data_IF_378747205006
#
_entry.id   IF_378747205006
#
_cell.length_a   1.000
_cell.length_b   1.000
_cell.length_c   1.000
_cell.angle_alpha   90.00
_cell.angle_beta   90.00
_cell.angle_gamma   90.00
#
_symmetry.space_group_name_H-M   'P 1'
#
loop_
_entity.id
_entity.type
_entity.pdbx_description
1 polymer ?
#
# COMPACT_ATOMS: atom_id res chain seq x y z
N UNK A 1 22.46 25.16 -90.51
CA UNK A 1 21.79 26.43 -90.95
C UNK A 1 20.86 27.06 -89.47
N UNK A 2 21.25 28.34 -88.99
CA UNK A 2 20.21 28.95 -88.19
C UNK A 2 19.16 28.58 -87.30
N UNK A 3 18.44 28.88 -86.71
CA UNK A 3 17.16 29.39 -85.67
C UNK A 3 16.15 29.49 -86.24
N UNK A 4 15.15 28.94 -85.42
CA UNK A 4 13.79 29.46 -85.24
C UNK A 4 12.72 28.28 -86.24
N UNK A 5 11.97 28.17 -85.37
CA UNK A 5 10.53 27.98 -85.22
C UNK A 5 9.87 27.93 -83.53
N UNK A 6 9.42 29.50 -83.39
CA UNK A 6 8.93 29.16 -82.30
C UNK A 6 6.79 28.86 -82.29
N UNK A 7 6.06 28.38 -81.17
CA UNK A 7 5.15 29.45 -81.12
C UNK A 7 3.56 28.55 -81.82
N UNK A 8 3.04 27.81 -81.13
CA UNK A 8 1.80 28.12 -80.64
C UNK A 8 0.53 27.01 -80.63
N UNK A 9 0.49 26.35 -79.50
CA UNK A 9 -1.19 26.10 -79.32
C UNK A 9 -1.27 26.99 -78.06
N UNK A 10 -2.17 27.83 -78.51
CA UNK A 10 -2.81 28.92 -76.95
C UNK A 10 -3.27 28.87 -76.21
N UNK A 11 -3.13 29.06 -74.88
CA UNK A 11 -4.24 29.69 -73.85
C UNK A 11 -5.84 28.75 -73.33
N UNK A 12 -5.85 28.44 -72.44
CA UNK A 12 -7.07 28.73 -71.38
C UNK A 12 -6.59 28.45 -70.41
N UNK A 13 -6.87 30.32 -69.79
CA UNK A 13 -6.98 31.02 -68.46
C UNK A 13 -6.75 30.32 -67.17
N UNK A 14 -5.55 30.79 -66.44
CA UNK A 14 -6.28 31.49 -65.46
C UNK A 14 -7.53 31.84 -65.10
N UNK A 15 -7.82 30.38 -63.50
CA UNK A 15 -8.52 31.25 -62.45
C UNK A 15 -8.48 30.04 -61.29
N UNK A 16 -8.39 30.60 -60.34
CA UNK A 16 -8.46 29.99 -59.26
C UNK A 16 -7.38 29.32 -58.58
N UNK A 17 -6.13 30.28 -57.79
CA UNK A 17 -5.69 29.84 -56.60
C UNK A 17 -6.15 30.51 -55.66
N UNK A 18 -7.17 30.24 -54.75
CA UNK A 18 -7.11 30.40 -53.32
C UNK A 18 -8.19 29.52 -52.81
N UNK A 19 -8.04 29.00 -51.26
CA UNK A 19 -8.93 28.17 -50.39
C UNK A 19 -7.94 26.92 -50.14
N UNK A 20 -7.14 26.78 -49.49
CA UNK A 20 -7.94 26.40 -48.02
C UNK A 20 -8.36 24.74 -47.31
N UNK A 21 -7.21 24.03 -46.65
CA UNK A 21 -7.92 23.19 -45.72
C UNK A 21 -8.09 21.72 -46.26
N UNK A 22 -7.85 20.60 -44.74
CA UNK A 22 -8.54 19.75 -44.65
C UNK A 22 -7.23 18.14 -44.78
N UNK A 23 -6.31 17.82 -44.62
CA UNK A 23 -6.40 16.30 -43.60
C UNK A 23 -5.46 15.60 -44.86
N UNK A 24 -3.85 14.77 -44.77
CA UNK A 24 -3.32 13.55 -44.48
C UNK A 24 -2.02 13.51 -43.55
N UNK A 25 -2.55 12.85 -43.10
CA UNK A 25 -1.79 12.21 -41.90
C UNK A 25 -0.67 11.32 -42.24
N UNK A 26 0.38 10.90 -41.31
CA UNK A 26 1.04 9.28 -41.54
C UNK A 26 2.24 9.23 -41.98
N UNK A 27 3.22 9.45 -41.66
CA UNK A 27 4.86 8.99 -41.44
C UNK A 27 5.59 8.87 -42.50
N UNK A 28 7.16 8.61 -41.91
CA UNK A 28 8.24 9.41 -41.56
C UNK A 28 9.53 10.22 -41.93
N UNK A 29 9.89 11.15 -42.14
CA UNK A 29 11.12 11.45 -42.04
C UNK A 29 12.30 10.86 -41.38
N UNK A 30 12.90 9.51 -42.39
CA UNK A 30 14.02 9.28 -41.85
C UNK A 30 14.94 10.33 -42.10
N UNK A 31 15.84 11.57 -41.02
CA UNK A 31 16.49 12.16 -41.67
C UNK A 31 18.05 11.85 -40.38
N UNK A 32 18.84 11.12 -40.69
CA UNK A 32 20.27 11.03 -40.33
C UNK A 32 20.34 12.96 -40.19
N UNK A 33 20.90 13.03 -39.36
CA UNK A 33 21.46 13.94 -38.64
C UNK A 33 23.32 13.16 -37.91
N UNK A 34 24.55 13.55 -38.70
CA UNK A 34 24.95 12.84 -38.14
C UNK A 34 26.12 13.47 -36.72
N UNK A 35 26.35 12.40 -36.34
CA UNK A 35 26.83 12.55 -34.77
C UNK A 35 27.89 13.82 -35.21
N UNK A 36 27.22 14.73 -34.03
CA UNK A 36 28.30 15.88 -33.71
C UNK A 36 28.71 15.50 -32.08
N UNK A 37 29.59 15.40 -31.82
CA UNK A 37 30.12 15.09 -30.36
C UNK A 37 28.99 16.64 -29.57
N UNK A 38 28.11 15.84 -28.83
CA UNK A 38 27.80 16.27 -27.88
C UNK A 38 28.03 16.05 -26.62
N UNK A 39 28.56 16.96 -25.45
CA UNK A 39 28.93 16.45 -24.59
C UNK A 39 27.86 16.12 -23.29
N UNK A 40 28.08 15.23 -22.45
CA UNK A 40 26.91 15.03 -21.83
C UNK A 40 25.82 15.99 -22.02
N UNK A 41 24.14 15.60 -21.80
CA UNK A 41 23.39 16.53 -21.69
C UNK A 41 23.06 17.14 -20.53
N UNK A 42 24.04 17.25 -19.87
CA UNK A 42 23.94 18.14 -18.38
C UNK A 42 23.68 19.48 -19.16
N UNK A 43 22.66 19.91 -19.50
CA UNK A 43 22.37 21.41 -19.86
C UNK A 43 21.78 21.80 -18.60
N UNK A 44 21.42 23.07 -18.30
CA UNK A 44 20.59 23.52 -17.64
C UNK A 44 19.10 24.31 -18.06
N UNK A 45 17.99 23.47 -18.18
CA UNK A 45 17.89 22.36 -17.32
C UNK A 45 18.35 20.85 -18.14
N UNK A 46 18.77 19.94 -17.58
CA UNK A 46 19.07 19.14 -18.39
C UNK A 46 18.10 18.11 -18.88
N UNK A 47 18.51 17.50 -19.62
CA UNK A 47 17.78 16.94 -21.53
C UNK A 47 17.13 15.12 -20.81
N UNK A 48 16.31 15.33 -19.68
CA UNK A 48 15.53 14.08 -19.03
C UNK A 48 14.73 13.14 -20.38
N UNK A 49 15.33 12.83 -21.24
CA UNK A 49 14.93 11.81 -22.25
C UNK A 49 15.22 10.29 -22.32
N UNK A 50 14.27 9.18 -22.86
CA UNK A 50 15.13 8.22 -23.41
C UNK A 50 16.29 8.19 -24.02
N UNK A 51 17.59 7.69 -23.88
CA UNK A 51 18.89 7.34 -24.50
C UNK A 51 19.64 8.41 -24.42
N UNK A 52 19.47 9.97 -23.34
CA UNK A 52 20.09 10.53 -23.09
C UNK A 52 21.47 10.16 -22.67
N UNK A 53 22.23 10.91 -23.43
CA UNK A 53 23.65 10.80 -22.32
C UNK A 53 23.74 11.99 -21.08
N UNK A 54 23.60 11.47 -19.89
CA UNK A 54 23.60 11.91 -18.90
C UNK A 54 25.35 11.88 -17.61
N UNK A 55 25.91 11.22 -18.82
CA UNK A 55 27.47 10.90 -17.70
C UNK A 55 28.09 11.94 -16.99
N UNK A 56 28.41 11.50 -16.02
CA UNK A 56 28.96 12.90 -15.01
C UNK A 56 27.95 13.76 -14.72
N UNK A 57 26.92 13.88 -14.94
CA UNK A 57 26.20 15.11 -14.86
C UNK A 57 26.32 15.56 -13.21
N UNK A 58 25.61 16.70 -12.26
CA UNK A 58 25.28 17.02 -11.53
C UNK A 58 23.20 16.61 -11.31
N UNK A 59 23.36 16.07 -11.58
CA UNK A 59 21.47 15.89 -10.81
C UNK A 59 20.98 15.69 -9.30
N UNK A 60 21.65 16.02 -8.43
CA UNK A 60 21.09 16.52 -7.07
C UNK A 60 20.51 16.86 -6.26
N UNK A 61 19.40 16.22 -5.90
CA UNK A 61 18.05 17.29 -5.50
C UNK A 61 16.80 17.24 -6.61
N UNK A 62 17.50 16.89 -7.82
CA UNK A 62 16.11 16.76 -8.63
C UNK A 62 14.63 16.33 -8.63
N UNK A 63 13.60 16.77 -8.97
CA UNK A 63 13.10 16.34 -8.95
C UNK A 63 12.38 15.90 -10.26
N UNK A 64 12.83 14.40 -10.80
CA UNK A 64 12.29 13.41 -11.42
C UNK A 64 11.42 12.47 -11.56
N UNK A 65 10.13 12.69 -10.50
CA UNK A 65 9.32 12.00 -10.58
C UNK A 65 8.48 11.28 -12.00
N UNK A 66 8.33 10.51 -12.12
CA UNK A 66 7.65 9.58 -13.71
C UNK A 66 8.30 10.14 -14.88
N UNK A 67 9.72 10.59 -14.60
CA UNK A 67 10.86 10.82 -15.91
C UNK A 67 10.89 9.31 -16.43
N UNK A 68 10.75 9.53 -18.14
CA UNK A 68 11.28 8.23 -18.57
C UNK A 68 12.63 8.64 -19.18
N UNK A 69 13.72 7.37 -18.18
CA UNK A 69 15.21 7.56 -18.87
C UNK A 69 15.60 6.19 -19.32
N UNK A 70 14.77 5.77 -19.70
CA UNK A 70 15.08 4.33 -20.30
C UNK A 70 16.12 4.27 -21.45
N UNK A 71 17.09 3.39 -21.31
CA UNK A 71 18.34 3.40 -21.72
C UNK A 71 19.13 4.40 -21.47
N UNK A 72 19.09 5.50 -21.11
CA UNK A 72 19.74 6.79 -20.80
C UNK A 72 21.41 6.46 -19.56
N UNK A 73 22.29 6.77 -20.34
CA UNK A 73 23.35 6.38 -19.88
C UNK A 73 24.07 7.60 -18.63
N UNK A 74 23.96 7.26 -17.31
CA UNK A 74 23.89 8.34 -16.22
C UNK A 74 25.45 7.89 -15.70
N UNK A 75 26.09 7.13 -16.28
CA UNK A 75 27.40 6.83 -16.16
C UNK A 75 27.99 7.89 -14.79
N UNK A 76 28.63 8.21 -13.61
CA UNK A 76 29.48 8.39 -12.91
C UNK A 76 28.56 9.71 -12.71
N UNK A 77 27.22 10.00 -13.17
CA UNK A 77 26.59 10.67 -12.50
C UNK A 77 26.38 11.35 -11.21
N UNK A 78 25.86 12.09 -10.75
CA UNK A 78 25.34 12.71 -9.13
C UNK A 78 24.12 12.73 -9.17
N UNK A 79 23.80 11.85 -7.97
CA UNK A 79 21.97 11.83 -8.00
C UNK A 79 21.45 11.56 -6.71
N UNK A 80 22.45 12.25 -5.92
CA UNK A 80 22.36 12.10 -4.30
C UNK A 80 20.84 13.38 -3.92
N UNK A 81 20.34 13.07 -3.37
CA UNK A 81 18.54 13.13 -2.91
C UNK A 81 17.72 13.71 -3.53
N UNK A 82 17.63 12.98 -4.86
CA UNK A 82 16.96 13.23 -6.34
C UNK A 82 16.27 12.51 -5.86
N UNK A 83 14.70 12.92 -6.62
CA UNK A 83 13.64 11.90 -6.59
C UNK A 83 13.10 11.40 -7.99
N UNK A 84 13.60 9.83 -8.23
CA UNK A 84 13.48 9.37 -9.41
C UNK A 84 11.73 8.64 -8.62
N UNK A 85 10.97 9.11 -8.60
CA UNK A 85 9.71 8.03 -7.78
C UNK A 85 8.70 7.67 -8.90
N UNK A 86 8.23 6.68 -8.92
CA UNK A 86 7.78 6.34 -10.58
C UNK A 86 8.12 6.32 -11.36
N UNK A 87 9.74 6.42 -11.40
CA UNK A 87 10.21 6.66 -13.49
C UNK A 87 10.34 5.67 -13.76
N UNK A 88 10.61 5.48 -15.53
CA UNK A 88 11.31 4.39 -16.11
C UNK A 88 12.69 4.57 -16.23
N UNK A 89 13.28 3.56 -15.49
CA UNK A 89 15.11 3.85 -15.89
C UNK A 89 15.12 2.13 -16.39
N UNK A 90 14.41 1.26 -17.41
CA UNK A 90 14.53 -0.16 -17.91
C UNK A 90 16.37 0.28 -18.64
N UNK A 91 16.84 -0.23 -18.45
CA UNK A 91 18.30 -0.79 -19.16
C UNK A 91 19.15 0.30 -19.04
N UNK A 92 19.04 1.20 -18.13
CA UNK A 92 19.55 2.71 -18.43
C UNK A 92 21.05 2.42 -17.38
N UNK A 93 21.91 2.83 -17.50
CA UNK A 93 23.30 2.91 -17.13
C UNK A 93 23.59 3.94 -15.83
N UNK A 94 23.93 3.26 -14.57
CA UNK A 94 24.01 3.85 -13.19
C UNK A 94 25.34 3.95 -12.72
N UNK A 95 26.14 2.92 -14.17
CA UNK A 95 27.41 2.51 -13.64
C UNK A 95 28.14 3.77 -12.99
N UNK A 96 28.85 3.55 -11.46
CA UNK A 96 30.14 4.38 -10.78
C UNK A 96 28.96 5.55 -10.38
N UNK A 97 28.32 5.68 -10.52
CA UNK A 97 27.06 6.95 -10.18
C UNK A 97 27.11 6.98 -8.34
N UNK A 98 27.02 8.19 -7.69
CA UNK A 98 26.28 8.13 -6.49
C UNK A 98 24.93 8.56 -6.45
N UNK A 99 24.35 7.55 -6.13
CA UNK A 99 22.09 7.62 -5.79
C UNK A 99 22.59 7.52 -4.10
N UNK A 100 22.80 8.40 -3.18
CA UNK A 100 23.03 8.36 -2.13
C UNK A 100 21.55 9.10 -1.38
N UNK A 101 20.81 8.56 -0.79
CA UNK A 101 19.16 8.77 -0.48
C UNK A 101 18.18 9.36 -1.14
N UNK A 102 18.84 8.58 -2.88
CA UNK A 102 17.49 9.20 -3.79
C UNK A 102 16.56 7.94 -3.61
N UNK A 103 15.22 8.61 -3.81
CA UNK A 103 13.94 8.01 -4.04
C UNK A 103 13.66 7.43 -4.97
N UNK A 104 13.62 6.29 -5.38
CA UNK A 104 13.21 5.35 -6.11
C UNK A 104 12.35 4.02 -5.72
N UNK A 105 10.99 4.54 -4.83
CA UNK A 105 10.01 4.09 -4.84
C UNK A 105 9.07 3.87 -6.20
N UNK A 106 8.02 2.47 -6.34
CA UNK A 106 7.81 2.06 -7.23
C UNK A 106 8.48 2.54 -8.51
N UNK A 107 9.74 3.10 -8.79
CA UNK A 107 10.72 2.80 -10.07
C UNK A 107 10.71 1.50 -10.86
N UNK A 108 10.45 1.91 -12.14
CA UNK A 108 11.20 0.56 -13.10
C UNK A 108 12.08 0.95 -13.08
N UNK A 109 13.25 -0.31 -12.97
CA UNK A 109 14.62 -0.42 -13.09
C UNK A 109 15.31 -2.08 -13.55
N UNK A 110 14.26 -2.44 -14.21
CA UNK A 110 14.68 -3.48 -14.47
C UNK A 110 15.48 -3.88 -16.00
N UNK A 111 16.56 -4.77 -15.99
CA UNK A 111 17.38 -4.79 -16.64
C UNK A 111 18.80 -3.05 -16.36
N UNK A 112 18.46 -2.56 -15.35
CA UNK A 112 19.23 -1.23 -15.72
C UNK A 112 20.89 -1.86 -15.39
N UNK A 113 21.93 -1.06 -15.39
CA UNK A 113 23.12 -1.27 -14.87
C UNK A 113 23.10 -0.38 -13.44
N UNK A 114 24.47 -1.19 -12.47
CA UNK A 114 24.43 0.05 -11.10
C UNK A 114 25.73 -0.35 -10.81
N UNK A 115 26.39 -0.89 -11.92
CA UNK A 115 27.84 -1.28 -11.14
C UNK A 115 28.68 -0.81 -10.45
N UNK A 116 29.37 -0.44 -9.34
CA UNK A 116 30.25 -0.17 -8.21
C UNK A 116 29.17 1.39 -7.62
N UNK A 117 27.97 1.64 -8.05
CA UNK A 117 27.46 2.68 -7.42
C UNK A 117 27.19 2.71 -6.32
N UNK A 118 27.23 3.65 -5.66
CA UNK A 118 26.85 4.30 -3.94
C UNK A 118 25.36 4.56 -4.07
N UNK A 119 24.67 3.56 -3.24
CA UNK A 119 23.38 3.20 -3.18
C UNK A 119 23.21 3.67 -1.88
N UNK A 120 23.52 3.96 -1.24
CA UNK A 120 23.51 4.33 -0.05
C UNK A 120 22.14 5.05 0.87
N UNK A 121 21.54 4.73 1.56
CA UNK A 121 20.04 5.51 1.85
C UNK A 121 18.91 5.03 0.39
N UNK A 122 19.20 4.73 -0.28
CA UNK A 122 17.91 4.51 -0.86
C UNK A 122 16.96 4.02 -0.56
N UNK A 123 15.64 5.07 -1.53
CA UNK A 123 14.56 4.37 -1.25
C UNK A 123 14.08 3.47 -2.29
N UNK A 124 13.69 2.40 -2.05
CA UNK A 124 14.00 1.64 -3.15
C UNK A 124 12.09 0.32 -3.13
N UNK A 125 11.47 1.05 -1.92
CA UNK A 125 9.98 0.50 -1.70
C UNK A 125 9.02 0.16 -2.73
N UNK A 126 8.81 -1.36 -3.45
CA UNK A 126 8.18 -1.46 -4.57
C UNK A 126 8.72 -1.38 -6.17
N UNK A 127 10.04 -0.98 -6.15
CA UNK A 127 10.83 -0.57 -6.82
C UNK A 127 11.14 -1.82 -7.64
N UNK A 128 10.79 -2.31 -9.09
CA UNK A 128 11.08 -3.21 -9.94
C UNK A 128 12.30 -3.37 -10.23
N UNK A 129 13.55 -3.91 -9.78
CA UNK A 129 15.43 -3.72 -10.00
C UNK A 129 15.21 -5.90 -10.58
N UNK A 130 14.80 -6.34 -11.09
CA UNK A 130 14.55 -7.25 -11.33
C UNK A 130 15.69 -7.58 -13.00
N UNK A 131 16.36 -8.73 -13.28
CA UNK A 131 17.45 -8.76 -13.97
C UNK A 131 18.21 -7.60 -14.19
N UNK A 132 18.60 -6.73 -13.11
CA UNK A 132 19.57 -5.85 -13.30
C UNK A 132 20.95 -6.27 -13.22
N UNK A 133 21.93 -5.52 -13.36
CA UNK A 133 23.45 -5.89 -12.72
C UNK A 133 23.60 -4.71 -11.97
N UNK A 134 23.72 -5.15 -10.63
CA UNK A 134 24.58 -4.44 -9.31
C UNK A 134 25.58 -4.82 -8.92
N UNK A 135 26.59 -5.24 -9.51
CA UNK A 135 27.85 -6.20 -9.27
C UNK A 135 28.79 -4.92 -8.57
N UNK A 136 29.16 -4.84 -7.19
CA UNK A 136 29.44 -3.89 -6.47
C UNK A 136 28.94 -2.38 -5.64
N UNK A 137 27.99 -2.85 -6.28
CA UNK A 137 26.99 -1.82 -6.03
C UNK A 137 27.55 -1.52 -4.52
N UNK A 138 27.02 -0.57 -3.67
CA UNK A 138 27.12 -0.44 -2.11
C UNK A 138 25.53 0.31 -1.53
N UNK A 139 24.92 -0.81 -0.81
CA UNK A 139 23.93 -1.04 -0.07
C UNK A 139 24.15 -1.36 1.32
N UNK A 140 25.42 -0.86 1.90
CA UNK A 140 25.42 -0.55 3.35
C UNK A 140 24.64 0.32 4.52
N UNK A 141 24.38 -0.04 5.27
CA UNK A 141 23.38 0.04 6.40
C UNK A 141 21.74 0.60 5.89
N UNK A 142 21.50 0.10 4.47
CA UNK A 142 19.80 0.76 3.96
C UNK A 142 18.90 -0.26 4.76
N UNK A 143 17.53 0.68 4.74
CA UNK A 143 16.60 0.06 5.09
C UNK A 143 16.01 -0.70 3.62
N UNK A 144 15.67 -1.53 3.23
CA UNK A 144 15.10 -2.11 1.80
C UNK A 144 14.17 -3.43 1.48
N UNK A 145 13.11 -2.89 2.70
CA UNK A 145 12.06 -4.61 2.73
C UNK A 145 11.45 -4.25 1.67
N UNK A 146 10.99 -5.14 0.77
CA UNK A 146 9.81 -5.72 -0.18
C UNK A 146 10.85 -5.45 -1.70
N UNK A 147 11.70 -5.49 -1.65
CA UNK A 147 12.17 -5.81 -3.47
C UNK A 147 12.42 -6.70 -4.05
N UNK A 148 12.45 -6.92 -5.31
CA UNK A 148 12.52 -7.63 -5.76
C UNK A 148 13.38 -7.97 -7.08
N UNK A 149 14.86 -8.38 -6.28
CA UNK A 149 16.30 -8.93 -6.90
C UNK A 149 16.62 -9.83 -7.69
N UNK A 150 15.00 -10.43 -8.43
CA UNK A 150 15.18 -12.18 -9.14
C UNK A 150 15.86 -11.87 -10.53
N UNK A 151 16.66 -13.49 -10.39
CA UNK A 151 17.62 -13.18 -11.83
C UNK A 151 18.55 -11.90 -12.24
N UNK A 152 19.45 -10.74 -10.91
CA UNK A 152 19.62 -9.93 -10.69
C UNK A 152 21.13 -10.54 -10.42
N UNK A 153 21.96 -9.58 -10.87
CA UNK A 153 23.66 -9.98 -10.55
C UNK A 153 24.08 -8.97 -9.57
N UNK A 154 24.58 -9.18 -8.44
CA UNK A 154 24.88 -9.05 -6.96
C UNK A 154 26.36 -9.21 -6.48
N UNK A 155 27.10 -9.30 -7.59
CA UNK A 155 28.40 -9.92 -7.29
C UNK A 155 29.01 -8.92 -6.53
N UNK A 156 30.09 -9.47 -5.60
CA UNK A 156 30.83 -8.32 -4.75
C UNK A 156 29.80 -6.99 -4.10
N UNK A 157 28.59 -7.36 -4.28
CA UNK A 157 28.04 -5.96 -3.59
C UNK A 157 27.86 -6.26 -1.88
N UNK A 158 27.75 -4.66 -1.26
CA UNK A 158 27.80 -4.62 -0.04
C UNK A 158 26.85 -4.40 0.42
N UNK A 159 26.45 -5.10 1.15
CA UNK A 159 24.86 -5.16 1.82
C UNK A 159 25.51 -4.83 3.63
N UNK A 160 26.47 -4.99 3.88
CA UNK A 160 26.74 -4.53 5.60
C UNK A 160 25.73 -3.85 6.90
N UNK A 161 25.58 -4.45 7.54
CA UNK A 161 24.57 -3.92 8.18
C UNK A 161 23.14 -3.47 7.96
N UNK A 162 22.93 -3.66 6.65
CA UNK A 162 21.49 -3.19 6.20
C UNK A 162 20.27 -4.08 6.66
N UNK A 163 19.29 -4.12 6.55
CA UNK A 163 17.95 -4.00 7.05
C UNK A 163 16.87 -4.56 5.61
N UNK A 164 17.17 -5.95 4.82
CA UNK A 164 16.79 -6.03 3.33
C UNK A 164 15.58 -7.73 3.83
N UNK A 165 14.53 -7.43 4.92
CA UNK A 165 13.87 -8.15 5.42
C UNK A 165 12.89 -8.22 3.86
N UNK A 166 11.53 -9.25 4.14
CA UNK A 166 11.17 -9.69 2.47
C UNK A 166 11.86 -9.30 1.48
N UNK A 167 13.05 -9.47 1.20
CA UNK A 167 13.39 -9.38 -0.10
C UNK A 167 13.97 -10.38 -1.04
N UNK A 168 13.64 -10.19 -2.45
CA UNK A 168 13.44 -11.74 -3.39
C UNK A 168 14.46 -12.07 -3.83
N UNK A 169 15.14 -12.57 -3.51
CA UNK A 169 16.69 -13.10 -4.20
C UNK A 169 16.65 -14.32 -5.00
N UNK A 170 15.86 -14.76 -5.59
CA UNK A 170 15.08 -15.60 -6.34
C UNK A 170 16.44 -15.93 -7.79
N UNK A 171 16.89 -17.19 -8.07
CA UNK A 171 18.22 -17.30 -8.98
C UNK A 171 18.90 -16.17 -9.06
N UNK A 172 19.79 -15.37 -8.23
CA UNK A 172 20.58 -14.29 -8.21
C UNK A 172 22.16 -14.93 -7.96
N UNK A 173 22.42 -14.11 -8.61
CA UNK A 173 23.72 -14.12 -8.13
C UNK A 173 24.82 -12.93 -6.99
N UNK A 174 24.78 -13.66 -6.01
CA UNK A 174 25.53 -13.25 -5.02
C UNK A 174 27.01 -13.19 -4.57
N UNK A 175 27.75 -13.87 -5.74
CA UNK A 175 29.13 -14.70 -5.35
C UNK A 175 30.22 -13.23 -5.07
N UNK A 176 30.41 -13.40 -3.76
CA UNK A 176 31.47 -12.18 -2.93
C UNK A 176 30.70 -11.67 -2.83
N UNK A 177 29.53 -11.50 -2.40
CA UNK A 177 28.75 -10.22 -1.69
C UNK A 177 28.84 -9.88 -0.09
N UNK A 178 29.44 -8.95 0.63
CA UNK A 178 29.45 -9.02 1.78
C UNK A 178 28.22 -8.54 2.51
N UNK A 179 27.49 -9.24 3.03
CA UNK A 179 26.24 -9.72 4.00
C UNK A 179 26.26 -9.65 5.76
N UNK A 180 27.88 -9.01 5.50
CA UNK A 180 27.80 -9.03 7.26
C UNK A 180 26.99 -8.19 8.39
N UNK A 181 26.36 -9.01 9.36
CA UNK A 181 25.44 -8.15 10.20
C UNK A 181 24.23 -7.76 9.64
N UNK A 182 23.78 -8.33 8.28
CA UNK A 182 22.73 -8.10 7.51
C UNK A 182 21.34 -8.86 7.83
N UNK A 183 20.34 -7.94 8.12
CA UNK A 183 18.89 -9.23 8.44
C UNK A 183 18.29 -9.34 7.23
N UNK A 184 17.72 -10.40 7.08
CA UNK A 184 17.73 -10.94 5.88
C UNK A 184 16.38 -11.94 6.09
N UNK A 185 15.81 -12.21 7.57
CA UNK A 185 14.31 -12.79 7.63
C UNK A 185 13.56 -12.75 6.28
N UNK A 186 12.77 -13.68 6.05
CA UNK A 186 11.50 -14.02 4.96
C UNK A 186 12.05 -13.66 3.48
N UNK A 187 13.19 -13.28 3.72
CA UNK A 187 13.91 -13.31 2.52
C UNK A 187 14.20 -14.34 1.31
N UNK A 188 13.41 -15.41 0.45
CA UNK A 188 13.39 -16.03 -0.24
C UNK A 188 15.02 -16.64 -1.00
N UNK A 189 15.61 -16.91 -1.31
CA UNK A 189 16.98 -16.99 -1.91
C UNK A 189 16.84 -18.48 -2.68
N UNK A 190 15.85 -19.17 -3.18
CA UNK A 190 16.12 -20.41 -3.89
C UNK A 190 16.87 -20.16 -5.33
N UNK A 191 17.52 -21.13 -5.54
CA UNK A 191 18.78 -21.15 -6.85
C UNK A 191 19.91 -19.72 -6.77
N UNK A 192 19.71 -19.02 -5.47
CA UNK A 192 20.79 -17.97 -5.39
C UNK A 192 22.25 -18.95 -5.33
N UNK A 193 23.19 -18.08 -5.77
CA UNK A 193 24.90 -18.24 -5.63
C UNK A 193 25.15 -17.96 -4.55
N UNK A 194 25.49 -18.03 -3.45
CA UNK A 194 25.92 -17.62 -2.51
C UNK A 194 28.04 -18.24 -2.28
N UNK A 195 28.60 -18.26 -3.59
CA UNK A 195 29.68 -18.76 -3.06
C UNK A 195 31.00 -17.62 -3.34
N UNK A 196 31.59 -17.89 -1.94
CA UNK A 196 32.82 -16.42 -1.55
C UNK A 196 32.37 -15.61 -1.03
N UNK A 197 30.84 -15.39 -0.71
CA UNK A 197 29.64 -14.41 0.18
C UNK A 197 30.12 -14.20 1.55
N UNK A 198 30.36 -13.66 1.98
CA UNK A 198 30.26 -13.03 3.53
C UNK A 198 29.05 -13.10 4.68
N UNK A 199 28.88 -14.06 5.38
CA UNK A 199 27.47 -13.95 5.70
C UNK A 199 27.17 -13.84 7.33
N UNK A 200 28.87 -13.11 7.53
CA UNK A 200 29.00 -13.47 9.20
C UNK A 200 28.26 -12.52 10.65
N UNK A 201 27.70 -12.98 11.03
CA UNK A 201 26.86 -12.50 11.88
C UNK A 201 25.54 -11.87 11.10
N UNK A 202 24.71 -12.14 9.96
CA UNK A 202 23.79 -12.29 9.40
C UNK A 202 22.97 -13.06 10.22
N UNK A 203 21.60 -11.94 10.08
CA UNK A 203 20.61 -13.02 10.90
C UNK A 203 19.36 -13.31 9.78
N UNK A 204 19.52 -14.60 8.97
CA UNK A 204 18.76 -15.71 8.66
C UNK A 204 17.82 -16.43 9.44
N UNK A 205 16.53 -16.41 9.32
CA UNK A 205 15.76 -17.42 9.39
C UNK A 205 15.28 -18.83 8.64
N UNK A 206 14.97 -19.89 9.46
CA UNK A 206 14.57 -20.67 8.77
C UNK A 206 13.64 -20.82 7.77
N UNK A 207 12.96 -19.73 7.21
CA UNK A 207 11.88 -19.34 6.20
C UNK A 207 12.80 -19.09 5.46
N UNK A 208 14.14 -18.49 4.90
CA UNK A 208 14.43 -17.41 3.83
C UNK A 208 14.50 -18.45 2.92
N UNK A 209 13.86 -19.59 2.76
CA UNK A 209 13.58 -20.79 1.68
C UNK A 209 14.85 -21.07 0.93
N UNK A 210 15.83 -21.40 1.54
CA UNK A 210 16.89 -21.60 1.11
C UNK A 210 17.48 -22.88 0.30
N UNK A 211 16.42 -23.28 -0.48
CA UNK A 211 16.23 -24.30 -1.03
C UNK A 211 17.41 -24.54 -2.67
N UNK A 212 17.85 -25.42 -2.87
CA UNK A 212 19.02 -25.20 -4.17
C UNK A 212 19.83 -23.97 -4.17
N UNK A 213 20.17 -23.26 -2.93
CA UNK A 213 21.09 -22.54 -2.93
C UNK A 213 22.50 -22.85 -3.03
N UNK A 214 23.35 -22.10 -4.24
CA UNK A 214 24.64 -23.00 -4.28
C UNK A 214 25.74 -22.14 -3.58
N UNK A 215 26.07 -22.67 -2.27
CA UNK A 215 26.84 -22.88 -1.54
C UNK A 215 28.50 -22.88 -2.12
N UNK A 216 29.45 -22.44 -1.20
CA UNK A 216 31.31 -22.75 -1.79
C UNK A 216 31.76 -21.68 -1.72
N UNK A 217 32.75 -22.03 -0.08
CA UNK A 217 33.96 -21.04 0.16
C UNK A 217 32.94 -20.13 1.33
N UNK A 218 31.81 -20.01 1.54
CA UNK A 218 30.91 -18.71 1.86
C UNK A 218 31.29 -18.63 3.30
N UNK A 219 31.17 -17.24 3.99
CA UNK A 219 31.41 -17.51 5.29
C UNK A 219 29.74 -17.38 5.90
N UNK A 220 29.63 -18.60 7.06
CA UNK A 220 28.21 -18.84 7.71
C UNK A 220 27.92 -17.69 8.73
N UNK A 221 26.64 -17.37 9.09
CA UNK A 221 26.64 -16.19 10.23
C UNK A 221 27.40 -16.60 11.43
N UNK A 222 27.37 -17.56 11.82
CA UNK A 222 28.47 -17.84 13.21
C UNK A 222 30.16 -17.74 12.78
N UNK A 223 30.55 -17.40 11.43
CA UNK A 223 31.84 -17.79 11.22
C UNK A 223 32.44 -18.61 10.62
N UNK A 224 31.52 -20.15 10.79
CA UNK A 224 31.93 -20.82 9.98
C UNK A 224 32.06 -21.17 8.62
N UNK A 225 32.73 -21.71 7.89
CA UNK A 225 32.84 -21.84 6.52
C UNK A 225 31.72 -22.94 5.61
N UNK A 226 31.23 -22.64 4.97
CA UNK A 226 30.01 -23.72 4.01
C UNK A 226 30.89 -24.35 3.82
N UNK A 227 32.17 -24.64 3.33
CA UNK A 227 32.78 -26.17 2.89
C UNK A 227 33.30 -26.70 4.25
N UNK A 228 32.98 -26.51 5.40
CA UNK A 228 33.43 -27.37 6.28
C UNK A 228 32.85 -28.98 6.54
N UNK A 229 33.61 -29.99 6.82
CA UNK A 229 33.14 -31.46 6.46
C UNK A 229 32.13 -31.39 7.89
N UNK A 230 31.54 -30.67 8.87
CA UNK A 230 31.04 -30.45 10.18
C UNK A 230 29.71 -32.03 10.09
N UNK A 231 29.10 -31.96 8.63
CA UNK A 231 27.68 -32.95 8.45
C UNK A 231 26.91 -32.44 8.19
N UNK A 232 26.89 -30.87 8.08
CA UNK A 232 25.82 -30.04 7.09
C UNK A 232 25.43 -29.81 5.31
N UNK A 233 26.45 -30.77 5.01
CA UNK A 233 26.78 -31.33 3.82
C UNK A 233 27.06 -29.84 2.64
N UNK A 234 27.56 -29.04 3.34
CA UNK A 234 28.66 -28.13 2.45
C UNK A 234 27.74 -27.15 2.50
N UNK A 235 26.74 -26.57 3.55
CA UNK A 235 25.68 -25.55 3.58
C UNK A 235 26.19 -24.34 4.89
N UNK A 236 25.36 -23.99 4.94
CA UNK A 236 25.25 -22.82 6.45
C UNK A 236 24.13 -23.65 6.96
N UNK A 237 23.04 -24.47 6.94
CA UNK A 237 21.91 -24.54 7.02
C UNK A 237 21.77 -25.09 9.01
N UNK A 238 23.24 -25.29 9.29
CA UNK A 238 23.15 -25.51 10.71
C UNK A 238 23.10 -24.83 11.69
N UNK A 239 23.28 -23.24 10.91
CA UNK A 239 23.69 -22.31 11.93
C UNK A 239 22.45 -21.06 11.95
N UNK A 240 21.69 -21.53 11.97
CA UNK A 240 20.06 -20.52 11.61
C UNK A 240 19.62 -20.13 13.00
N UNK A 241 18.98 -19.32 13.20
CA UNK A 241 18.24 -18.49 14.20
C UNK A 241 16.84 -19.04 13.61
N UNK A 242 16.22 -19.79 14.53
CA UNK A 242 14.96 -20.02 13.94
C UNK A 242 13.91 -19.54 14.96
N UNK A 243 13.10 -18.26 14.17
CA UNK A 243 12.31 -17.68 14.69
C UNK A 243 11.17 -17.90 15.72
N UNK A 244 11.51 -17.75 16.81
CA UNK A 244 10.24 -17.88 18.03
C UNK A 244 9.15 -17.11 17.84
N UNK A 245 7.78 -17.75 17.79
CA UNK A 245 6.58 -16.80 17.60
C UNK A 245 6.66 -15.77 19.24
N UNK A 246 5.85 -14.15 18.92
CA UNK A 246 5.84 -13.74 20.21
C UNK A 246 4.98 -14.27 21.51
N UNK A 247 5.38 -13.88 22.38
CA UNK A 247 4.34 -14.16 23.69
C UNK A 247 3.77 -12.97 23.65
N UNK A 248 2.49 -13.49 24.41
CA UNK A 248 1.16 -12.42 24.79
C UNK A 248 0.63 -12.70 26.33
N UNK A 249 0.01 -11.83 26.51
CA UNK A 249 -1.26 -12.07 27.65
C UNK A 249 -1.97 -10.69 27.68
N UNK A 250 -3.26 -10.88 27.66
CA UNK A 250 -3.90 -9.98 27.95
C UNK A 250 -3.95 -9.68 29.54
N UNK A 251 -3.89 -8.42 29.95
CA UNK A 251 -3.76 -7.63 31.41
C UNK A 251 -4.69 -6.92 31.90
N UNK A 252 -5.49 -6.62 30.92
CA UNK A 252 -7.19 -5.91 31.51
C UNK A 252 -7.70 -5.82 29.71
N UNK A 253 -8.84 -5.98 30.08
CA UNK A 253 -9.99 -6.17 31.52
C UNK A 253 -9.94 -7.62 32.10
N UNK A 254 -10.03 -7.75 33.12
CA UNK A 254 -10.31 -8.94 33.77
C UNK A 254 -11.20 -9.94 33.36
N UNK A 255 -11.00 -11.21 33.54
CA UNK A 255 -12.20 -12.17 33.22
C UNK A 255 -13.73 -11.91 33.61
N UNK A 256 -14.52 -12.18 33.32
CA UNK A 256 -16.37 -11.77 34.11
C UNK A 256 -16.36 -10.54 34.34
N UNK A 257 -15.47 -9.41 33.72
CA UNK A 257 -15.64 -8.05 34.08
C UNK A 257 -17.00 -7.55 33.17
N UNK A 258 -17.62 -7.19 34.98
CA UNK A 258 -19.21 -6.37 33.91
C UNK A 258 -18.82 -4.87 33.96
N UNK A 259 -19.38 -4.28 32.68
CA UNK A 259 -19.15 -3.11 32.46
C UNK A 259 -20.81 -2.49 32.00
N UNK A 260 -20.75 -1.06 32.04
CA UNK A 260 -22.53 -0.71 31.81
C UNK A 260 -21.85 0.00 30.37
N UNK A 261 -23.10 -0.02 29.01
CA UNK A 261 -23.05 0.28 27.87
C UNK A 261 -22.91 1.91 28.05
N UNK A 262 -21.53 2.15 27.28
CA UNK A 262 -20.96 3.33 27.08
C UNK A 262 -19.74 3.47 28.39
N UNK A 263 -19.40 2.56 29.01
CA UNK A 263 -18.36 2.80 29.87
C UNK A 263 -16.99 2.30 29.02
N UNK A 264 -16.18 3.17 28.80
CA UNK A 264 -15.15 2.86 28.23
C UNK A 264 -14.13 1.42 28.97
N UNK A 265 -14.35 0.29 27.86
CA UNK A 265 -13.59 -0.93 28.50
C UNK A 265 -11.89 -0.62 28.04
N UNK A 266 -10.95 -0.17 29.05
CA UNK A 266 -9.58 -0.22 28.34
C UNK A 266 -8.93 -1.79 28.57
N UNK A 267 -8.78 -2.11 26.91
CA UNK A 267 -8.16 -3.41 26.92
C UNK A 267 -6.73 -3.10 26.54
N UNK A 268 -5.75 -4.16 27.82
CA UNK A 268 -4.24 -3.99 27.38
C UNK A 268 -3.81 -5.19 27.79
N UNK A 269 -2.53 -5.00 26.92
CA UNK A 269 -1.63 -6.22 26.76
C UNK A 269 -0.48 -6.18 27.17
N UNK A 270 0.45 -7.32 27.56
CA UNK A 270 1.99 -7.35 27.55
C UNK A 270 2.46 -8.46 26.26
N UNK A 271 2.95 -7.47 25.85
CA UNK A 271 3.77 -9.00 24.22
C UNK A 271 5.14 -8.44 24.44
N UNK A 272 5.93 -9.24 24.00
CA UNK A 272 7.51 -9.62 24.08
C UNK A 272 7.80 -10.77 23.19
N UNK A 273 9.24 -10.58 22.46
CA UNK A 273 9.68 -11.28 21.46
C UNK A 273 10.93 -11.34 21.89
N UNK A 274 11.07 -13.01 22.17
CA UNK A 274 12.68 -12.99 22.47
C UNK A 274 13.82 -13.41 21.81
N UNK A 275 13.89 -13.84 20.32
CA UNK A 275 14.67 -13.30 19.35
C UNK A 275 14.60 -11.53 18.15
N UNK A 276 13.47 -11.10 18.47
CA UNK A 276 13.46 -10.05 18.12
C UNK A 276 12.34 -8.69 19.04
N UNK A 277 11.47 -8.82 17.97
CA UNK A 277 11.01 -7.37 18.47
C UNK A 277 8.85 -7.90 18.21
N UNK A 278 8.44 -7.36 18.91
CA UNK A 278 6.51 -7.56 18.40
C UNK A 278 6.31 -5.64 17.66
N UNK A 279 6.46 -6.07 16.21
CA UNK A 279 5.59 -5.82 14.92
C UNK A 279 4.43 -4.84 15.37
N UNK A 280 3.69 -5.06 15.79
CA UNK A 280 1.92 -4.70 16.31
C UNK A 280 1.26 -5.97 17.23
N UNK A 281 0.10 -5.11 17.78
CA UNK A 281 -0.65 -5.96 18.40
C UNK A 281 -2.07 -5.76 17.67
N UNK A 282 -2.83 -6.84 17.19
CA UNK A 282 -4.30 -6.54 17.27
C UNK A 282 -5.64 -6.88 17.71
N UNK A 283 -6.25 -6.10 18.27
CA UNK A 283 -7.37 -6.22 19.10
C UNK A 283 -8.28 -6.39 18.56
N UNK A 284 -9.25 -7.45 19.61
CA UNK A 284 -10.62 -8.17 19.06
C UNK A 284 -11.50 -8.65 19.93
N UNK A 285 -12.78 -7.98 19.53
CA UNK A 285 -14.01 -8.27 20.34
C UNK A 285 -14.85 -9.15 19.29
N UNK A 286 -15.71 -10.41 20.05
CA UNK A 286 -15.88 -11.61 19.21
C UNK A 286 -15.74 -11.90 17.82
N UNK A 287 -14.33 -11.90 17.61
CA UNK A 287 -13.12 -12.70 16.54
C UNK A 287 -13.23 -11.54 15.53
N UNK A 288 -14.11 -9.81 15.66
CA UNK A 288 -14.02 -8.57 14.67
C UNK A 288 -12.86 -7.80 15.24
N UNK A 289 -12.01 -7.54 14.59
CA UNK A 289 -10.71 -6.67 14.82
C UNK A 289 -10.98 -5.28 15.18
N UNK A 290 -11.07 -4.61 16.62
CA UNK A 290 -11.54 -3.32 17.24
C UNK A 290 -10.37 -1.99 16.51
N UNK A 291 -8.78 -2.65 16.77
CA UNK A 291 -7.78 -2.02 16.64
C UNK A 291 -6.88 -2.55 16.14
N UNK A 292 -5.69 -1.63 15.73
CA UNK A 292 -4.35 -2.16 15.73
C UNK A 292 -3.64 -1.40 16.12
N UNK A 293 -2.21 -1.72 17.21
CA UNK A 293 -1.24 -0.92 17.85
C UNK A 293 0.03 -1.07 17.39
N UNK A 294 0.78 -0.63 16.79
CA UNK A 294 2.19 -0.74 16.51
C UNK A 294 2.88 -0.22 17.35
N UNK A 295 2.86 0.36 18.67
CA UNK A 295 3.78 1.17 19.69
C UNK A 295 3.20 0.71 20.73
N UNK A 296 4.67 0.01 22.10
CA UNK A 296 4.45 -0.22 23.24
C UNK A 296 4.45 1.11 23.81
N UNK A 297 3.59 0.71 25.17
CA UNK A 297 2.78 -0.02 25.56
C UNK A 297 1.29 -0.21 24.74
N UNK A 298 1.17 -1.16 24.27
CA UNK A 298 0.21 -1.74 23.78
C UNK A 298 -1.41 -1.69 24.59
N UNK A 299 -2.34 -1.14 24.26
CA UNK A 299 -3.46 -0.73 24.84
C UNK A 299 -4.44 0.01 24.00
N UNK A 300 -6.03 -0.27 23.78
CA UNK A 300 -6.88 0.26 23.36
C UNK A 300 -8.20 0.43 24.43
N UNK A 301 -8.75 2.02 24.20
CA UNK A 301 -9.93 2.27 24.86
C UNK A 301 -11.19 1.91 24.05
N UNK A 302 -11.44 0.95 24.07
CA UNK A 302 -12.89 0.16 23.41
C UNK A 302 -13.71 0.84 23.97
N UNK A 303 -14.98 1.12 23.33
CA UNK A 303 -16.50 1.28 23.45
C UNK A 303 -17.21 0.57 23.31
N UNK A 304 -18.05 -0.28 23.49
CA UNK A 304 -18.80 -1.37 23.31
C UNK A 304 -20.26 -0.39 22.75
N UNK A 305 -20.33 -1.42 21.54
CA UNK A 305 -22.12 -0.92 20.56
C UNK A 305 -22.75 -1.19 20.95
N UNK A 306 -23.07 -2.35 21.64
CA UNK A 306 -24.68 -2.91 21.73
C UNK A 306 -24.02 -3.49 23.49
N UNK A 307 -25.11 -3.93 24.22
CA UNK A 307 -25.07 -4.73 25.29
C UNK A 307 -25.32 -5.68 25.14
N UNK A 308 -24.60 -6.85 25.66
CA UNK A 308 -24.38 -8.28 25.64
C UNK A 308 -23.10 -8.64 26.50
N UNK A 309 -22.37 -9.92 26.16
CA UNK A 309 -21.31 -10.51 26.20
C UNK A 309 -20.38 -10.28 25.01
N UNK A 310 -19.26 -10.09 25.61
CA UNK A 310 -17.91 -9.92 24.14
C UNK A 310 -17.13 -10.92 24.73
N UNK A 311 -16.58 -11.41 24.18
CA UNK A 311 -15.24 -12.11 23.81
C UNK A 311 -13.51 -11.41 23.67
N UNK A 312 -13.15 -10.67 23.96
CA UNK A 312 -11.74 -10.79 23.94
C UNK A 312 -10.57 -11.38 23.84
N UNK A 313 -10.04 -10.86 22.67
CA UNK A 313 -8.57 -11.46 22.66
C UNK A 313 -7.71 -10.43 21.64
N UNK A 314 -6.82 -10.69 21.85
CA UNK A 314 -5.32 -10.10 20.95
C UNK A 314 -4.54 -10.78 20.59
N UNK A 315 -3.79 -10.34 19.39
CA UNK A 315 -2.83 -10.80 18.58
C UNK A 315 -1.38 -10.20 18.24
N UNK A 316 -0.46 -10.36 18.62
CA UNK A 316 0.80 -10.61 18.71
C UNK A 316 1.29 -10.81 17.15
N UNK A 317 2.09 -10.02 16.28
CA UNK A 317 2.82 -10.26 15.48
C UNK A 317 4.26 -9.61 15.23
N UNK A 318 5.05 -10.64 15.57
CA UNK A 318 6.74 -10.10 15.39
C UNK A 318 6.92 -9.56 14.50
N UNK A 319 8.44 -9.23 14.13
CA UNK A 319 8.96 -8.59 12.94
C UNK A 319 9.20 -9.66 11.79
N UNK A 320 9.08 -10.42 12.06
CA UNK A 320 9.19 -12.00 11.23
C UNK A 320 7.79 -12.11 10.76
N UNK A 321 6.93 -11.69 11.22
CA UNK A 321 5.66 -12.20 10.89
C UNK A 321 5.10 -13.30 11.36
N UNK A 322 5.22 -14.06 12.46
CA UNK A 322 4.68 -15.09 13.44
C UNK A 322 4.17 -14.33 14.27
N UNK A 323 3.07 -15.05 14.57
CA UNK A 323 1.85 -14.71 15.46
C UNK A 323 1.56 -15.40 16.51
N UNK A 324 1.06 -14.97 17.68
CA UNK A 324 0.48 -15.33 19.19
C UNK A 324 -0.93 -14.80 19.37
N UNK A 325 -2.04 -15.70 19.23
CA UNK A 325 -3.14 -15.14 19.74
C UNK A 325 -2.71 -15.55 21.36
N UNK A 326 -3.72 -14.11 22.21
CA UNK A 326 -3.86 -14.44 23.69
C UNK A 326 -4.90 -15.26 24.33
N UNK A 327 -4.91 -15.87 25.24
CA UNK A 327 -6.10 -16.54 25.68
C UNK A 327 -7.46 -15.45 25.79
N UNK A 328 -8.83 -16.16 25.58
CA UNK A 328 -9.58 -15.19 25.44
C UNK A 328 -9.87 -14.47 27.01
N UNK A 329 -10.52 -13.44 27.20
CA UNK A 329 -11.57 -13.11 28.53
C UNK A 329 -12.63 -12.49 27.76
N UNK A 330 -13.84 -12.77 28.78
CA UNK A 330 -15.27 -12.46 28.70
C UNK A 330 -15.61 -10.98 29.37
N UNK A 331 -16.16 -9.92 28.67
CA UNK A 331 -16.69 -9.22 29.53
C UNK A 331 -18.11 -9.02 29.01
N UNK A 332 -19.10 -8.73 30.01
CA UNK A 332 -20.61 -8.11 29.93
C UNK A 332 -20.92 -7.05 30.21
N UNK A 333 -21.04 -6.56 28.97
CA UNK A 333 -21.80 -5.29 28.71
C UNK A 333 -22.95 -5.51 29.39
N UNK A 334 -23.76 -4.89 30.16
CA UNK A 334 -25.05 -4.65 30.96
C UNK A 334 -25.29 -3.59 29.98
N UNK A 335 -26.87 -3.13 29.80
CA UNK A 335 -27.51 -1.94 29.60
C UNK A 335 -27.79 -0.99 30.76
N UNK A 336 -27.34 0.36 30.11
CA UNK A 336 -27.66 1.43 31.41
C UNK A 336 -28.59 1.46 31.84
N UNK A 337 -28.93 1.45 33.46
CA UNK A 337 -29.89 1.39 34.38
C UNK A 337 -30.94 2.58 34.13
N UNK A 338 -30.30 3.76 33.44
CA UNK A 338 -31.49 4.76 33.41
C UNK A 338 -31.41 5.23 32.04
N UNK A 339 -31.35 3.85 31.33
CA UNK A 339 -31.88 4.17 29.67
C UNK A 339 -33.16 4.54 29.52
N UNK A 340 -33.21 6.09 28.31
CA UNK A 340 -34.51 7.01 28.58
C UNK A 340 -34.85 6.50 26.87
N UNK A 341 -36.01 6.11 26.85
CA UNK A 341 -36.27 6.30 24.96
C UNK A 341 -36.12 7.00 24.47
N UNK A 342 -36.00 6.83 23.10
CA UNK A 342 -35.48 7.70 21.62
C UNK A 342 -36.61 8.50 21.30
N UNK A 343 -36.44 10.09 20.85
CA UNK A 343 -37.13 10.36 20.75
C UNK A 343 -37.62 10.36 19.07
N UNK A 344 -38.79 10.79 18.06
CA UNK A 344 -39.28 11.03 17.01
C UNK A 344 -40.05 11.77 16.63
N UNK A 345 -40.14 12.40 15.43
CA UNK A 345 -41.33 13.00 14.85
C UNK A 345 -40.80 12.98 12.94
N UNK A 346 -41.94 13.25 12.55
CA UNK A 346 -41.90 13.41 11.08
C UNK A 346 -42.01 15.14 10.70
N UNK A 347 -40.90 15.02 10.30
CA UNK A 347 -40.72 16.66 9.51
C UNK A 347 -41.24 16.95 8.59
N UNK A 348 -41.53 15.97 7.27
CA UNK A 348 -41.76 16.42 6.18
C UNK A 348 -42.59 14.48 5.55
N UNK A 349 -43.79 14.43 5.28
CA UNK A 349 -44.16 15.85 4.84
C UNK A 349 -45.17 16.81 5.56
N UNK A 350 -45.64 17.46 5.72
CA UNK A 350 -46.87 18.54 7.01
C UNK A 350 -48.10 17.52 6.66
N UNK A 351 -48.52 17.83 8.14
CA UNK A 351 -50.01 16.76 7.92
C UNK A 351 -50.90 18.46 6.89
N UNK A 352 -52.17 16.94 6.53
CA UNK A 352 -52.38 17.45 5.56
C UNK A 352 -51.87 17.69 3.85
N UNK A 353 -50.72 17.67 3.95
CA UNK A 353 -49.90 17.67 2.59
C UNK A 353 -51.16 16.82 1.92
N UNK A 354 -50.78 17.22 0.58
CA UNK A 354 -50.96 16.96 -0.87
C UNK A 354 -50.25 16.09 -1.52
N UNK A 355 -50.07 14.65 -1.30
CA UNK A 355 -49.03 13.78 -2.00
C UNK A 355 -49.97 13.25 -3.39
N UNK A 356 -49.31 12.71 -4.41
CA UNK A 356 -50.22 11.88 -5.75
C UNK A 356 -49.71 10.31 -5.64
N UNK A 357 -50.88 9.95 -5.93
CA UNK A 357 -51.00 8.69 -6.25
C UNK A 357 -49.65 8.02 -7.19
N UNK A 358 -48.97 6.93 -6.96
CA UNK A 358 -47.71 6.54 -7.67
C UNK A 358 -46.64 7.34 -8.14
N UNK A 359 -46.78 8.96 -7.34
CA UNK A 359 -45.39 9.50 -7.69
C UNK A 359 -45.06 9.94 -6.08
N UNK A 360 -43.71 8.98 -5.94
CA UNK A 360 -43.23 9.22 -4.58
C UNK A 360 -43.25 10.41 -3.55
N UNK A 361 -43.28 10.61 -2.78
CA UNK A 361 -42.59 11.44 -1.82
C UNK A 361 -42.04 10.91 -1.13
N UNK A 362 -40.85 12.00 0.07
CA UNK A 362 -40.08 11.62 0.64
C UNK A 362 -40.54 11.82 2.18
N UNK A 363 -40.83 10.91 3.15
CA UNK A 363 -41.12 11.01 4.56
C UNK A 363 -39.41 11.40 5.32
N UNK A 364 -38.88 12.18 5.78
CA UNK A 364 -38.38 12.61 6.74
C UNK A 364 -38.63 12.72 8.20
N UNK A 365 -37.94 12.26 8.63
CA UNK A 365 -37.68 12.36 10.48
C UNK A 365 -36.95 12.74 10.78
N UNK A 366 -36.75 13.33 12.14
CA UNK A 366 -35.88 14.39 12.75
C UNK A 366 -36.05 12.92 14.04
N UNK A 367 -34.90 12.46 14.73
CA UNK A 367 -34.81 11.27 16.36
C UNK A 367 -33.58 11.45 16.34
N UNK A 368 -33.54 11.45 18.67
CA UNK A 368 -32.62 11.54 19.00
C UNK A 368 -32.74 10.42 20.18
N UNK A 369 -32.20 9.95 20.70
CA UNK A 369 -31.50 9.01 21.50
C UNK A 369 -30.62 10.40 22.95
N UNK A 370 -31.24 10.26 24.00
CA UNK A 370 -31.00 11.13 25.20
C UNK A 370 -29.88 10.98 25.77
N UNK A 371 -29.24 9.59 25.77
CA UNK A 371 -28.90 8.80 26.48
C UNK A 371 -27.37 7.98 25.69
N UNK A 372 -27.83 7.69 24.13
CA UNK A 372 -27.14 6.89 23.12
C UNK A 372 -26.83 7.23 21.96
N UNK A 373 -26.03 6.98 20.92
CA UNK A 373 -25.80 7.25 20.03
C UNK A 373 -26.31 6.75 18.71
N UNK A 374 -26.80 5.68 18.89
CA UNK A 374 -28.05 4.86 18.06
C UNK A 374 -28.98 4.90 18.10
N UNK A 375 -30.08 5.71 16.56
CA UNK A 375 -31.39 5.52 16.70
C UNK A 375 -31.67 4.35 15.61
N UNK A 376 -32.83 3.29 14.87
CA UNK A 376 -33.16 2.97 13.58
C UNK A 376 -34.56 3.81 13.65
N UNK A 377 -35.03 4.40 12.68
CA UNK A 377 -36.23 5.04 12.46
C UNK A 377 -36.88 4.00 11.48
N UNK A 378 -37.96 3.36 11.77
CA UNK A 378 -39.27 2.84 10.95
C UNK A 378 -40.22 3.44 10.39
N UNK A 379 -40.58 3.58 9.35
CA UNK A 379 -41.70 4.27 8.76
C UNK A 379 -42.98 3.82 8.26
N UNK A 380 -44.23 4.01 9.04
CA UNK A 380 -45.04 3.17 8.45
C UNK A 380 -46.41 4.37 8.10
N UNK A 381 -47.24 3.42 7.06
CA UNK A 381 -48.39 4.48 6.36
C UNK A 381 -49.46 3.06 6.64
N UNK A 382 -50.40 3.78 7.46
CA UNK A 382 -52.02 3.15 8.04
C UNK A 382 -51.65 1.96 8.77
N UNK A 383 -50.42 2.21 8.96
CA UNK A 383 -50.26 0.95 10.32
C UNK A 383 -49.34 0.16 9.68
N UNK A 384 -49.06 0.17 8.56
CA UNK A 384 -47.97 -0.94 7.37
C UNK A 384 -46.88 -0.10 7.39
N UNK A 385 -45.69 -1.24 7.60
CA UNK A 385 -44.28 -0.76 7.69
C UNK A 385 -43.90 -0.60 6.07
N UNK A 386 -43.25 0.14 5.81
CA UNK A 386 -42.71 1.10 4.48
C UNK A 386 -41.44 0.12 4.48
N UNK A 387 -40.57 0.96 5.46
CA UNK A 387 -39.35 0.66 5.64
C UNK A 387 -39.04 1.29 6.96
N UNK A 388 -37.10 1.01 7.20
CA UNK A 388 -36.53 2.14 7.98
C UNK A 388 -35.02 2.61 7.44
N UNK A 389 -34.70 3.60 7.98
CA UNK A 389 -33.29 3.97 7.92
C UNK A 389 -32.71 4.40 9.54
N UNK A 390 -31.49 4.08 8.74
CA UNK A 390 -29.95 3.68 10.58
C UNK A 390 -29.28 5.04 10.14
N UNK A 391 -29.09 5.33 9.65
CA UNK A 391 -28.56 6.77 8.86
C UNK A 391 -28.54 8.13 9.32
N UNK A 392 -29.16 9.42 10.38
CA UNK A 392 -29.25 10.44 9.77
C UNK A 392 -28.57 10.74 9.11
N UNK A 393 -29.69 12.11 7.73
CA UNK A 393 -30.81 12.77 8.39
C UNK A 393 -31.52 11.47 7.81
N UNK A 394 -32.87 11.03 8.49
CA UNK A 394 -33.84 9.61 8.62
C UNK A 394 -34.45 9.99 7.38
N UNK A 395 -34.52 9.41 6.31
CA UNK A 395 -35.74 9.38 5.38
C UNK A 395 -35.93 8.25 4.58
N UNK A 396 -37.15 8.27 3.94
CA UNK A 396 -37.48 7.02 3.50
C UNK A 396 -38.65 7.26 1.72
N UNK A 397 -38.08 6.67 1.18
CA UNK A 397 -39.34 6.96 -0.60
C UNK A 397 -40.60 6.41 -0.40
N UNK A 398 -41.47 6.98 0.02
CA UNK A 398 -42.39 6.35 -0.25
C UNK A 398 -43.78 6.60 -1.31
N UNK A 399 -44.34 5.61 -1.95
CA UNK A 399 -45.40 5.69 -3.26
C UNK A 399 -46.61 5.08 -3.11
N UNK A 400 -47.37 5.85 -2.94
CA UNK A 400 -49.09 5.43 -2.09
C UNK A 400 -49.86 4.77 -3.50
N UNK A 401 -49.82 3.60 -3.08
CA UNK A 401 -51.10 2.93 -4.09
C UNK A 401 -52.50 3.12 -4.46
N UNK A 402 -53.29 3.63 -3.63
CA UNK A 402 -54.62 4.02 -2.92
C UNK A 402 -54.73 5.54 -3.32
N UNK A 403 -55.86 6.34 -3.44
CA UNK A 403 -56.34 7.42 -3.21
C UNK A 403 -56.54 7.48 -1.50
N UNK A 404 -57.04 8.83 -1.15
CA UNK A 404 -57.92 9.29 0.17
C UNK A 404 -56.47 10.02 1.30
N UNK A 405 -56.91 9.75 2.44
CA UNK A 405 -56.53 9.89 3.82
C UNK A 405 -55.16 8.87 3.77
N UNK A 406 -54.19 9.68 4.44
CA UNK A 406 -53.12 8.08 4.82
C UNK A 406 -52.80 8.54 6.10
N UNK A 407 -52.17 7.76 6.85
CA UNK A 407 -51.66 8.69 8.39
C UNK A 407 -50.09 7.94 8.07
N UNK A 408 -49.37 8.84 8.48
CA UNK A 408 -47.92 8.18 8.33
C UNK A 408 -47.53 8.27 9.64
N UNK A 409 -46.94 7.14 10.22
CA UNK A 409 -46.15 7.39 11.67
C UNK A 409 -44.68 6.98 11.42
N UNK A 410 -43.96 7.15 12.40
CA UNK A 410 -42.54 7.03 12.54
C UNK A 410 -42.08 6.16 13.89
N UNK A 411 -41.36 5.05 14.01
CA UNK A 411 -41.13 4.73 15.42
C UNK A 411 -39.49 4.51 15.13
N UNK A 412 -39.10 5.17 16.54
CA UNK A 412 -37.65 5.28 16.58
C UNK A 412 -37.29 4.12 17.37
N UNK A 413 -36.27 3.50 17.70
CA UNK A 413 -35.56 2.65 18.65
C UNK A 413 -34.12 2.54 18.77
N UNK A 414 -33.95 2.89 20.16
CA UNK A 414 -32.79 2.45 20.84
C UNK A 414 -31.72 1.07 20.58
N UNK A 415 -30.28 1.48 20.60
CA UNK A 415 -29.93 -0.17 20.71
C UNK A 415 -30.08 -1.20 22.21
N UNK A 416 -31.32 -0.38 22.86
CA UNK A 416 -31.26 -1.71 23.63
C UNK A 416 -32.93 -2.01 23.61
N UNK A 417 -33.70 -1.41 22.67
CA UNK A 417 -35.31 -1.78 21.93
C UNK A 417 -36.23 -1.00 22.70
N UNK A 418 -35.61 0.47 23.61
CA UNK A 418 -36.82 0.87 23.75
C UNK A 418 -37.38 1.31 22.76
N UNK A 419 -38.51 2.12 22.74
CA UNK A 419 -39.21 2.66 21.16
C UNK A 419 -40.22 4.15 21.89
N UNK A 420 -39.76 5.06 20.64
CA UNK A 420 -40.69 5.93 21.00
C UNK A 420 -41.46 6.30 19.72
N UNK A 421 -42.72 6.71 19.10
CA UNK A 421 -43.78 6.57 18.17
C UNK A 421 -43.96 8.01 17.88
N UNK A 422 -43.84 8.93 16.43
CA UNK A 422 -44.49 10.06 16.36
C UNK A 422 -45.40 10.42 16.43
N UNK A 423 -46.05 11.69 16.81
CA UNK A 423 -47.84 12.06 16.40
C UNK A 423 -47.87 11.65 14.62
N UNK A 424 -49.23 10.67 14.29
CA UNK A 424 -49.34 10.87 13.32
C UNK A 424 -49.81 11.74 12.18
N UNK A 425 -49.27 11.81 11.23
CA UNK A 425 -49.25 13.08 10.08
C UNK A 425 -50.37 12.32 8.86
N UNK A 426 -51.73 13.19 9.23
CA UNK A 426 -52.71 13.20 8.04
C UNK A 426 -51.72 13.48 6.66
N UNK A 427 -51.78 12.68 5.19
CA UNK A 427 -51.72 13.02 4.08
C UNK A 427 -53.02 13.27 3.05
N UNK A 428 -53.43 13.89 2.44
CA UNK A 428 -53.92 13.62 1.11
C UNK A 428 -53.36 13.04 -0.20
N UNK A 429 -54.06 11.67 -0.67
CA UNK A 429 -53.26 11.41 -1.74
C UNK A 429 -54.52 11.59 -2.79
N UNK A 430 -53.77 12.05 -4.04
CA UNK A 430 -54.61 12.45 -5.05
C UNK A 430 -54.36 11.53 -6.62
#
# INVERSE_FOLDING_TARGET
MTTQQNSKHLLSNFYLALIIAFIALITPVVSAWAQTSVGADCTDPPNLVPFADLTNCDLSGMEMEGVDLSNANLSGANLDDANLFTSILRGATFDDASLRNTIMEDADAREASFVNADMRGVDLYFALVRDANLSGANFSDTWMNHIDFERSILQNANFTGSDIRSVDFQDTDLRGADLTFTRLYSSPMWNADLRNANLLGAELASDNMLTAVIWGNTTCSDGSNSDDDDGDNFTCESNFIVNEPPTISLTAPAEDTTVILDDIVTVSVDAADSDGSVAWVEFYANGNRINLDSSAPYSYDWSPPVHGTYVITARATDNDGDTTTSQSVTVDVVASPNNQPPTVEITSPHDNAKVYRRWGTTIRADADDPDGDFVRVEFYADGTLLGYDIFPPYRLYWRPDSRGLHTLTAKAIDETGLEATSNPVTVRVR
#
